data_IF_078859745971
#
_entry.id   IF_078859745971
#
_cell.length_a   1.000
_cell.length_b   1.000
_cell.length_c   1.000
_cell.angle_alpha   90.00
_cell.angle_beta   90.00
_cell.angle_gamma   90.00
#
_symmetry.space_group_name_H-M   'P 1'
#
loop_
_entity.id
_entity.type
_entity.pdbx_description
1 polymer ?
#
# COMPACT_ATOMS: atom_id res chain seq x y z
N UNK A 1 -8.65 -2.86 -11.76
CA UNK A 1 -9.93 -3.71 -10.40
C UNK A 1 -9.65 -5.07 -10.13
N UNK A 2 -9.68 -5.25 -9.23
CA UNK A 2 -9.37 -6.77 -7.84
C UNK A 2 -11.01 -7.32 -8.05
N UNK A 3 -11.32 -8.22 -7.75
CA UNK A 3 -12.33 -9.19 -6.88
C UNK A 3 -12.13 -10.04 -5.55
N UNK A 4 -12.47 -9.56 -4.56
CA UNK A 4 -12.38 -10.25 -3.42
C UNK A 4 -13.83 -10.60 -2.94
N UNK A 5 -14.18 -11.83 -2.65
CA UNK A 5 -15.76 -12.51 -2.36
C UNK A 5 -16.74 -11.90 -3.05
N UNK A 6 -16.48 -12.48 -4.18
CA UNK A 6 -17.34 -12.01 -5.30
C UNK A 6 -17.77 -10.57 -5.64
N UNK A 7 -17.09 -9.25 -4.74
CA UNK A 7 -17.12 -7.88 -5.13
C UNK A 7 -16.33 -7.36 -5.98
N UNK A 8 -16.71 -6.56 -6.53
CA UNK A 8 -15.30 -5.75 -7.57
C UNK A 8 -15.18 -4.37 -7.13
N UNK A 9 -13.54 -4.76 -6.61
CA UNK A 9 -13.22 -3.51 -6.24
C UNK A 9 -11.95 -3.03 -7.10
N UNK A 10 -12.24 -1.47 -7.07
CA UNK A 10 -11.97 -0.44 -7.77
C UNK A 10 -10.20 0.11 -7.21
N UNK A 11 -9.38 -0.21 -7.40
CA UNK A 11 -8.89 0.45 -6.65
C UNK A 11 -7.57 1.79 -7.40
N UNK A 12 -7.50 2.92 -6.16
CA UNK A 12 -6.96 4.21 -6.95
C UNK A 12 -5.79 3.99 -6.37
N UNK A 13 -4.29 4.11 -7.32
CA UNK A 13 -2.87 3.56 -6.89
C UNK A 13 -2.68 5.23 -7.32
N UNK A 14 -1.67 5.47 -6.66
CA UNK A 14 -0.81 6.46 -6.32
C UNK A 14 0.05 6.21 -6.11
N UNK A 15 0.87 6.44 -7.41
CA UNK A 15 2.74 6.18 -7.19
C UNK A 15 2.80 7.84 -6.56
N UNK A 16 4.23 7.45 -4.93
CA UNK A 16 4.85 8.92 -4.32
C UNK A 16 6.46 8.89 -4.86
N UNK A 17 6.61 8.30 -5.47
CA UNK A 17 7.82 8.33 -6.23
C UNK A 17 8.72 9.62 -5.42
N UNK A 18 9.62 9.40 -4.32
CA UNK A 18 10.36 10.60 -3.96
C UNK A 18 11.55 10.39 -4.47
N UNK A 19 11.67 11.46 -5.75
CA UNK A 19 12.91 11.77 -5.19
C UNK A 19 13.93 12.19 -4.39
N UNK A 20 14.73 11.70 -4.09
CA UNK A 20 15.74 12.72 -2.51
C UNK A 20 15.91 13.79 -2.89
N UNK A 21 15.20 14.52 -2.00
CA UNK A 21 15.99 16.35 -2.37
C UNK A 21 14.76 16.94 -2.42
N UNK A 22 13.41 16.69 -2.84
CA UNK A 22 12.72 17.88 -3.38
C UNK A 22 11.27 17.65 -2.18
N UNK A 23 11.97 18.97 -1.30
CA UNK A 23 10.89 19.20 -0.66
C UNK A 23 9.48 19.67 -0.60
N UNK A 24 9.22 20.23 -2.09
CA UNK A 24 8.20 20.84 -2.57
C UNK A 24 7.33 19.59 -3.31
N UNK A 25 7.59 18.53 -2.73
CA UNK A 25 6.64 16.87 -2.60
C UNK A 25 6.01 16.55 -1.69
N UNK A 26 7.10 16.76 -0.58
CA UNK A 26 6.00 16.08 0.62
C UNK A 26 4.93 16.74 1.36
N UNK A 27 4.22 17.68 0.67
CA UNK A 27 3.16 18.43 1.61
C UNK A 27 2.16 17.63 0.81
N UNK A 28 2.32 17.17 -0.87
CA UNK A 28 1.60 16.46 -1.65
C UNK A 28 1.36 15.15 -1.19
N UNK A 29 2.53 14.25 -0.94
CA UNK A 29 2.43 13.30 -0.51
C UNK A 29 1.55 13.12 1.28
N UNK A 30 1.98 13.73 1.85
CA UNK A 30 1.15 13.81 2.65
C UNK A 30 -0.52 13.69 3.06
N UNK A 31 -1.21 14.77 2.18
CA UNK A 31 -2.21 14.59 2.12
C UNK A 31 -2.85 13.36 1.71
N UNK A 32 -1.96 12.31 0.35
CA UNK A 32 -2.58 10.94 0.19
C UNK A 32 -2.12 10.13 1.09
N UNK A 33 -1.73 10.63 2.48
CA UNK A 33 -1.28 9.03 3.42
C UNK A 33 -3.19 9.44 4.29
N UNK A 34 -3.35 11.03 4.49
CA UNK A 34 -4.35 10.96 5.11
C UNK A 34 -5.50 10.28 4.56
N UNK A 35 -5.50 10.14 3.10
CA UNK A 35 -7.02 9.49 2.29
C UNK A 35 -6.68 7.96 2.14
N UNK A 36 -5.47 7.80 2.35
CA UNK A 36 -5.03 5.96 2.28
C UNK A 36 -5.41 4.79 3.13
N UNK A 37 -6.08 4.24 2.81
CA UNK A 37 -6.49 2.91 3.39
C UNK A 37 -5.33 1.82 3.63
N UNK A 38 -4.69 1.67 2.58
CA UNK A 38 -3.62 0.52 2.53
C UNK A 38 -2.64 1.50 1.36
N UNK A 39 -1.55 0.88 2.03
CA UNK A 39 0.08 1.14 1.67
C UNK A 39 0.96 0.00 1.37
N UNK A 40 1.71 0.18 -0.17
CA UNK A 40 2.86 -0.78 -0.23
C UNK A 40 4.33 0.04 -0.10
N UNK A 41 4.58 -0.66 1.09
CA UNK A 41 6.00 0.11 1.27
C UNK A 41 7.16 -0.54 0.68
N UNK A 42 7.29 -0.15 -0.46
CA UNK A 42 8.96 -0.91 -1.72
C UNK A 42 10.24 -0.43 -1.45
N UNK A 43 10.54 -1.54 -0.98
CA UNK A 43 12.55 -1.07 -1.10
C UNK A 43 13.01 -2.36 -2.18
N UNK A 44 13.98 -2.02 -3.03
CA UNK A 44 14.94 -2.99 -4.01
C UNK A 44 15.86 -3.98 -2.94
N UNK A 45 15.76 -5.44 -3.26
CA UNK A 45 16.51 -6.18 -2.73
C UNK A 45 17.87 -6.16 -3.14
N UNK A 46 18.09 -5.42 -4.19
CA UNK A 46 19.69 -5.18 -4.78
C UNK A 46 20.27 -4.20 -4.02
N UNK A 47 19.69 -3.11 -3.48
CA UNK A 47 19.78 -1.53 -2.93
C UNK A 47 19.76 -1.71 -1.19
N UNK A 48 20.68 -1.61 -0.34
CA UNK A 48 20.58 -1.76 1.02
C UNK A 48 20.00 -0.30 1.26
N UNK A 49 20.44 0.43 0.65
CA UNK A 49 19.87 1.86 1.28
C UNK A 49 18.50 2.38 1.17
N UNK A 50 17.89 1.33 0.32
CA UNK A 50 16.12 1.56 -0.02
C UNK A 50 15.71 0.89 1.10
N UNK A 51 16.23 -0.14 1.78
CA UNK A 51 15.99 -0.83 2.46
C UNK A 51 15.60 0.10 4.23
N UNK A 52 17.39 0.64 4.50
CA UNK A 52 17.82 1.22 5.44
C UNK A 52 16.33 2.88 5.33
N UNK A 53 16.06 3.06 4.85
CA UNK A 53 14.71 4.23 4.45
C UNK A 53 13.50 3.76 5.08
N UNK A 54 12.89 2.43 5.08
CA UNK A 54 11.93 1.72 5.23
C UNK A 54 11.86 2.38 6.79
N UNK A 55 12.41 2.00 7.65
CA UNK A 55 11.75 2.59 9.13
C UNK A 55 11.65 3.95 9.13
N UNK A 56 12.27 4.76 8.28
CA UNK A 56 11.56 5.87 8.28
C UNK A 56 10.28 6.64 7.80
N UNK A 57 10.34 6.06 6.50
CA UNK A 57 9.01 5.96 6.01
C UNK A 57 8.05 5.30 6.59
N UNK A 58 8.00 4.54 7.24
CA UNK A 58 6.86 3.83 8.27
C UNK A 58 6.54 4.72 9.47
N UNK A 59 7.43 5.15 9.39
CA UNK A 59 7.19 6.04 10.68
C UNK A 59 6.25 7.41 11.08
N UNK A 60 6.95 7.76 9.40
CA UNK A 60 6.29 8.74 8.45
C UNK A 60 4.56 8.53 8.34
N UNK A 61 4.55 7.53 7.62
CA UNK A 61 3.03 6.56 7.20
C UNK A 61 2.39 6.73 8.85
N UNK A 62 2.68 6.20 9.61
CA UNK A 62 2.21 6.10 11.09
C UNK A 62 1.88 7.46 11.84
N UNK A 63 2.38 8.55 11.47
CA UNK A 63 2.43 9.90 12.01
C UNK A 63 1.22 11.10 11.41
N UNK A 64 1.34 10.40 9.94
CA UNK A 64 0.04 11.24 8.77
C UNK A 64 -1.17 10.22 8.87
N UNK A 65 -1.63 8.90 9.87
CA UNK A 65 -2.80 8.60 9.42
C UNK A 65 -3.31 9.27 10.91
N UNK A 66 -4.65 9.82 10.51
CA UNK A 66 -5.22 10.32 11.49
C UNK A 66 -5.53 9.00 12.30
N UNK A 67 -5.55 9.05 14.04
CA UNK A 67 -5.95 8.16 14.38
C UNK A 67 -6.70 6.92 14.79
N UNK A 68 -8.01 7.50 13.85
CA UNK A 68 -8.78 7.02 13.69
C UNK A 68 -9.10 5.98 11.80
N UNK A 69 -7.74 6.36 11.37
CA UNK A 69 -7.63 5.56 9.32
C UNK A 69 -6.63 4.67 10.11
N UNK A 70 -6.17 3.61 10.69
CA UNK A 70 -5.07 2.40 10.44
C UNK A 70 -5.11 2.19 9.18
N UNK A 71 -3.84 2.62 8.59
CA UNK A 71 -3.37 2.22 6.96
C UNK A 71 -2.96 1.04 7.63
N UNK A 72 -3.10 0.22 5.96
CA UNK A 72 -3.04 -0.99 6.17
C UNK A 72 -1.69 -1.41 5.95
N UNK A 73 -0.40 -1.76 6.15
CA UNK A 73 0.73 -1.38 5.49
C UNK A 73 1.28 -2.87 4.87
N UNK A 74 1.72 -3.11 3.43
CA UNK A 74 2.68 -4.12 3.13
C UNK A 74 3.68 -3.93 2.72
N UNK A 75 5.32 -4.37 3.28
CA UNK A 75 6.16 -4.43 2.96
C UNK A 75 6.84 -5.14 1.91
N UNK A 76 6.78 -4.74 0.60
CA UNK A 76 7.44 -4.97 -0.23
C UNK A 76 9.32 -5.13 -1.10
N UNK A 77 9.87 -6.47 -1.31
CA UNK A 77 11.01 -6.54 -1.53
C UNK A 77 10.92 -6.62 -3.19
N UNK A 78 11.22 -5.87 -4.06
CA UNK A 78 10.71 -5.45 -5.13
C UNK A 78 12.52 -6.09 -5.86
N UNK A 79 12.50 -6.65 -7.27
CA UNK A 79 13.51 -6.69 -8.03
C UNK A 79 13.89 -8.34 -7.38
N UNK A 80 13.02 -9.10 -7.33
CA UNK A 80 13.12 -10.71 -6.82
C UNK A 80 13.62 -11.42 -7.90
N UNK A 81 13.66 -10.95 -9.41
CA UNK A 81 14.56 -11.55 -10.39
C UNK A 81 15.94 -11.33 -10.20
N UNK A 82 16.44 -10.25 -9.51
CA UNK A 82 17.78 -10.10 -9.52
C UNK A 82 18.62 -10.64 -7.89
N UNK A 83 18.14 -11.84 -7.39
CA UNK A 83 18.42 -12.73 -6.70
C UNK A 83 20.03 -13.01 -6.27
N UNK A 84 20.64 -12.91 -7.61
CA UNK A 84 21.90 -13.26 -7.59
C UNK A 84 23.07 -11.65 -7.18
N UNK A 85 21.94 -10.79 -6.69
CA UNK A 85 22.80 -9.19 -6.65
C UNK A 85 21.94 -8.45 -5.46
N UNK A 86 21.70 -9.51 -4.86
CA UNK A 86 20.76 -9.17 -3.65
C UNK A 86 21.53 -8.94 -2.30
N UNK A 87 20.84 -7.47 -1.73
CA UNK A 87 21.92 -6.92 -1.04
C UNK A 87 21.01 -7.07 0.37
N UNK A 88 19.68 -7.24 0.40
CA UNK A 88 19.14 -6.95 1.56
C UNK A 88 18.31 -8.84 1.30
N UNK A 89 18.70 -9.90 2.82
CA UNK A 89 17.99 -11.38 3.03
C UNK A 89 16.79 -11.27 2.66
N UNK A 90 15.92 -12.05 2.07
CA UNK A 90 14.91 -12.35 2.77
C UNK A 90 13.99 -12.27 3.91
N UNK A 91 14.87 -13.16 4.92
CA UNK A 91 14.37 -13.29 6.24
C UNK A 91 14.79 -12.18 7.00
N UNK A 92 15.81 -10.97 6.62
CA UNK A 92 16.04 -9.58 6.71
C UNK A 92 14.32 -9.01 6.18
N UNK A 93 13.94 -8.93 5.46
CA UNK A 93 12.54 -8.42 5.28
C UNK A 93 11.35 -9.15 5.76
N UNK A 94 11.57 -10.29 6.35
CA UNK A 94 10.64 -10.68 7.04
C UNK A 94 10.85 -10.58 8.60
N UNK A 95 11.74 -10.71 9.17
CA UNK A 95 11.90 -9.95 10.09
C UNK A 95 11.65 -8.47 10.78
N UNK A 96 11.84 -7.55 9.87
CA UNK A 96 11.54 -6.49 9.76
C UNK A 96 9.80 -6.34 10.28
N UNK A 97 9.34 -6.89 8.83
CA UNK A 97 7.89 -6.71 8.47
C UNK A 97 7.04 -7.41 10.31
N UNK A 98 7.46 -8.47 10.22
CA UNK A 98 7.32 -9.30 11.63
C UNK A 98 7.14 -8.26 12.70
N UNK A 99 8.48 -7.69 13.27
CA UNK A 99 8.68 -6.80 14.43
C UNK A 99 7.62 -5.62 14.10
N UNK A 100 7.29 -5.01 13.06
CA UNK A 100 6.44 -4.46 12.41
C UNK A 100 4.91 -4.66 12.48
N UNK A 101 4.80 -5.50 12.20
CA UNK A 101 3.32 -5.96 12.46
C UNK A 101 2.88 -5.50 10.75
N UNK A 102 4.01 -5.60 9.94
CA UNK A 102 3.51 -5.78 8.70
C UNK A 102 3.04 -7.06 7.64
N UNK A 103 2.34 -6.91 6.60
CA UNK A 103 2.29 -8.30 5.78
C UNK A 103 3.66 -8.20 4.69
N UNK A 104 4.28 -9.43 4.19
CA UNK A 104 5.97 -9.36 4.12
C UNK A 104 5.28 -9.77 2.89
N UNK A 105 5.83 -9.75 1.33
CA UNK A 105 5.74 -10.17 0.52
C UNK A 105 7.01 -9.47 -0.76
N UNK A 106 7.80 -10.29 -1.48
CA UNK A 106 9.00 -10.13 -2.66
C UNK A 106 8.15 -10.50 -4.16
N UNK A 107 8.67 -9.23 -5.22
CA UNK A 107 8.06 -9.46 -6.20
C UNK A 107 8.79 -9.04 -7.19
N UNK A 108 8.74 -8.88 -8.51
CA UNK A 108 9.50 -8.59 -9.39
C UNK A 108 8.26 -8.17 -10.44
N UNK A 109 8.48 -6.70 -10.58
CA UNK A 109 8.07 -6.01 -11.75
C UNK A 109 8.31 -6.36 -12.88
N UNK A 110 9.47 -6.55 -13.13
CA UNK A 110 10.24 -7.27 -14.27
C UNK A 110 9.28 -8.36 -14.98
N UNK A 111 9.23 -9.63 -14.43
CA UNK A 111 8.73 -10.95 -14.31
C UNK A 111 7.24 -11.03 -13.89
N UNK A 112 6.61 -9.77 -13.45
CA UNK A 112 5.49 -9.48 -13.17
C UNK A 112 5.26 -11.03 -12.08
N UNK A 113 6.19 -11.28 -11.16
CA UNK A 113 6.31 -12.23 -10.12
C UNK A 113 5.60 -11.22 -8.87
N UNK A 114 4.31 -11.92 -8.53
CA UNK A 114 3.54 -11.62 -7.13
C UNK A 114 3.45 -10.26 -6.99
N UNK A 115 3.20 -9.47 -8.54
CA UNK A 115 3.10 -7.81 -8.74
C UNK A 115 1.56 -8.13 -8.34
N UNK A 116 0.25 -9.04 -8.98
CA UNK A 116 -0.90 -9.22 -8.68
C UNK A 116 -1.44 -9.36 -7.40
N UNK A 117 -0.41 -10.27 -6.98
CA UNK A 117 -0.65 -11.24 -5.71
C UNK A 117 -0.64 -10.10 -4.53
N UNK A 118 0.04 -9.26 -4.59
CA UNK A 118 0.60 -7.94 -3.91
C UNK A 118 -0.56 -6.95 -3.68
N UNK A 119 -1.10 -6.91 -4.61
CA UNK A 119 -2.32 -5.41 -4.09
C UNK A 119 -3.57 -6.53 -4.54
N UNK A 120 -3.59 -7.57 -4.41
CA UNK A 120 -4.68 -8.59 -3.93
C UNK A 120 -4.59 -8.54 -2.69
N UNK A 121 -3.71 -9.03 -1.89
CA UNK A 121 -3.23 -9.29 -0.68
C UNK A 121 -3.89 -8.13 0.32
N UNK A 122 -2.78 -6.94 -0.66
CA UNK A 122 -2.96 -5.96 0.44
C UNK A 122 -4.82 -5.49 0.39
N UNK A 123 -5.39 -5.46 -0.67
CA UNK A 123 -7.10 -5.50 -0.73
C UNK A 123 -7.73 -6.11 -0.19
N UNK A 124 -7.35 -7.36 0.15
CA UNK A 124 -8.03 -8.15 1.15
C UNK A 124 -7.90 -8.32 2.24
N UNK A 125 -7.07 -7.90 3.05
CA UNK A 125 -6.48 -7.37 3.99
C UNK A 125 -7.39 -5.74 4.71
N UNK A 126 -7.46 -4.65 4.14
CA UNK A 126 -8.38 -3.70 3.72
C UNK A 126 -9.83 -4.15 4.18
N UNK A 127 -10.32 -4.96 3.33
CA UNK A 127 -11.63 -5.80 3.18
C UNK A 127 -11.79 -6.31 4.21
N UNK A 128 -11.15 -6.93 4.68
CA UNK A 128 -11.48 -7.64 6.00
C UNK A 128 -11.63 -6.70 7.95
N UNK A 129 -10.49 -5.67 7.55
CA UNK A 129 -10.68 -4.81 8.39
C UNK A 129 -12.23 -3.60 8.12
N UNK A 130 -12.25 -3.34 7.17
CA UNK A 130 -14.60 -2.81 6.46
C UNK A 130 -15.09 -4.03 6.93
N UNK A 131 -15.23 -5.42 6.78
CA UNK A 131 -16.06 -6.25 7.32
C UNK A 131 -15.83 -6.51 9.22
N UNK A 132 -14.63 -6.38 9.85
CA UNK A 132 -14.44 -6.29 11.27
C UNK A 132 -15.37 -4.74 11.80
N UNK A 133 -15.38 -3.94 10.71
CA UNK A 133 -15.72 -2.20 11.86
C UNK A 133 -14.82 -1.67 11.60
N UNK A 134 -13.30 -2.41 11.77
CA UNK A 134 -12.36 -1.78 11.98
C UNK A 134 -12.24 -0.54 11.49
N UNK A 135 -12.63 0.05 10.53
CA UNK A 135 -12.49 0.96 9.52
C UNK A 135 -13.94 1.27 9.21
N UNK A 136 -14.03 2.91 9.57
CA UNK A 136 -15.82 3.26 9.46
C UNK A 136 -15.95 3.36 7.91
N UNK A 137 -16.36 3.29 7.26
CA UNK A 137 -16.66 3.69 5.86
C UNK A 137 -17.60 4.99 5.67
N UNK A 138 -17.86 5.72 6.67
CA UNK A 138 -19.08 6.94 6.89
C UNK A 138 -18.09 8.09 7.64
N UNK A 139 -16.85 7.34 7.65
CA UNK A 139 -15.81 8.26 8.25
C UNK A 139 -14.41 8.31 7.69
N UNK A 140 -14.38 7.34 6.87
CA UNK A 140 -12.91 6.75 6.04
C UNK A 140 -13.12 7.78 4.65
N UNK A 141 -12.48 8.58 4.31
CA UNK A 141 -12.16 9.79 3.12
C UNK A 141 -11.65 8.58 1.56
N UNK A 142 -11.41 7.29 2.10
CA UNK A 142 -10.13 6.35 1.56
C UNK A 142 -10.94 5.19 0.64
N UNK A 143 -12.05 5.30 1.01
CA UNK A 143 -13.03 4.04 0.67
C UNK A 143 -14.22 4.94 0.70
N UNK A 144 -14.97 4.10 -0.63
CA UNK A 144 -16.29 4.87 -1.04
C UNK A 144 -17.32 3.40 -1.56
N UNK A 145 -18.03 3.11 -0.76
CA UNK A 145 -18.74 1.98 -1.23
C UNK A 145 -19.60 2.35 -2.71
N UNK A 146 -19.51 1.12 -3.99
CA UNK A 146 -19.56 1.46 -4.86
C UNK A 146 -21.26 1.02 -5.15
N UNK A 147 -21.77 2.09 -5.91
CA UNK A 147 -23.72 1.84 -5.94
C UNK A 147 -23.62 0.38 -6.99
N UNK A 148 -24.13 -0.56 -6.59
CA UNK A 148 -24.97 -1.98 -7.27
C UNK A 148 -25.30 -1.31 -9.09
N UNK A 149 -24.73 -1.81 -10.10
CA UNK A 149 -25.10 -1.99 -11.31
C UNK A 149 -26.12 -1.43 -11.85
N UNK A 150 -27.11 -1.26 -11.16
CA UNK A 150 -28.08 -0.36 -11.71
C UNK A 150 -28.54 0.65 -11.51
N UNK A 151 -27.83 1.49 -10.87
CA UNK A 151 -27.86 3.15 -11.27
C UNK A 151 -26.55 3.72 -12.27
N UNK A 152 -26.95 3.49 -13.73
CA UNK A 152 -26.11 3.92 -14.46
C UNK A 152 -26.42 5.59 -14.34
N UNK A 153 -26.37 6.54 -14.13
CA UNK A 153 -26.67 7.96 -14.30
C UNK A 153 -26.27 8.90 -13.54
N UNK A 154 -25.13 8.83 -12.24
CA UNK A 154 -24.91 9.52 -10.74
C UNK A 154 -23.49 9.66 -11.28
N UNK A 155 -22.82 11.10 -10.85
CA UNK A 155 -21.34 11.20 -11.03
C UNK A 155 -20.36 10.33 -10.31
N UNK A 156 -19.24 9.72 -10.50
CA UNK A 156 -18.31 8.67 -9.67
C UNK A 156 -17.96 9.59 -8.70
N UNK A 157 -18.42 8.96 -7.48
CA UNK A 157 -18.32 8.85 -6.42
C UNK A 157 -16.84 8.79 -5.65
N UNK A 158 -16.11 9.53 -4.76
CA UNK A 158 -14.14 9.36 -4.41
C UNK A 158 -14.24 7.61 -4.18
N UNK A 159 -12.61 7.83 -4.63
CA UNK A 159 -12.56 6.02 -4.50
C UNK A 159 -11.39 6.18 -4.32
N UNK A 160 -11.21 4.35 -3.65
CA UNK A 160 -10.49 4.11 -2.46
C UNK A 160 -8.68 4.39 -3.40
N UNK A 161 -7.67 4.88 -1.97
CA UNK A 161 -6.54 4.79 -2.25
C UNK A 161 -5.20 3.95 -1.75
N UNK A 162 -4.51 3.74 -2.60
CA UNK A 162 -3.57 2.56 -2.19
C UNK A 162 -2.01 3.77 -2.23
N UNK A 163 -1.05 3.45 -1.40
CA UNK A 163 -0.25 4.27 -1.68
C UNK A 163 1.28 3.31 -1.42
N UNK A 164 2.39 3.70 -2.82
CA UNK A 164 3.42 2.88 -3.13
C UNK A 164 4.49 3.67 -2.83
N UNK A 165 5.51 3.69 -2.18
CA UNK A 165 6.56 4.07 -2.01
C UNK A 165 8.00 2.82 -2.24
N UNK A 166 8.72 3.79 -3.21
CA UNK A 166 9.73 3.09 -3.43
C UNK A 166 11.36 3.92 -2.88
#
# INVERSE_FOLDING_TARGET
>A
MVTIDKKKIKLQIWDTETQAGQEAFRSITKSYYRSAVAALLVYDITRRETFNHVASWLEEMREQADGNNKITIMLVGNKSDLGQRRAVSTEEGEQFAKENGLAFMETSARTRHNVEEAFLQSSSMVYEKIQEGAIDLSKSSGVTPGLDDEFSGLEPLPRASVCCSS
#
